data_IF_153209146854
#
_entry.id   IF_153209146854
#
_cell.length_a   1.000
_cell.length_b   1.000
_cell.length_c   1.000
_cell.angle_alpha   90.00
_cell.angle_beta   90.00
_cell.angle_gamma   90.00
#
_symmetry.space_group_name_H-M   'P 1'
#
loop_
_entity.id
_entity.type
_entity.pdbx_description
1 polymer ?
#
# COMPACT_ATOMS: atom_id res chain seq x y z
N UNK A 1 7.75 -1.53 6.13
CA UNK A 1 8.52 -2.35 5.46
C UNK A 1 7.65 -4.02 6.08
N UNK A 2 7.54 -4.53 4.94
CA UNK A 2 7.30 -5.66 5.24
C UNK A 2 8.21 -7.04 5.57
N UNK A 3 8.02 -7.66 6.81
CA UNK A 3 8.83 -8.72 6.91
C UNK A 3 7.96 -10.08 7.39
N UNK A 4 8.95 -11.70 6.93
CA UNK A 4 8.54 -12.17 6.92
C UNK A 4 8.91 -13.12 7.72
N UNK A 5 9.28 -14.33 8.44
CA UNK A 5 10.32 -15.05 9.30
C UNK A 5 10.18 -16.66 8.75
N UNK A 6 10.34 -17.25 8.35
CA UNK A 6 10.40 -18.78 8.15
C UNK A 6 11.49 -19.73 9.60
N UNK A 7 11.97 -19.13 10.04
CA UNK A 7 12.14 -19.69 11.63
C UNK A 7 11.18 -19.72 12.43
N UNK A 8 10.44 -18.79 12.42
CA UNK A 8 8.83 -18.48 13.31
C UNK A 8 8.01 -18.90 12.93
N UNK A 9 7.78 -19.00 11.61
CA UNK A 9 6.58 -19.69 10.65
C UNK A 9 6.87 -20.99 9.36
N UNK A 10 6.07 -20.84 8.69
CA UNK A 10 6.06 -21.48 7.49
C UNK A 10 6.64 -20.62 6.08
N UNK A 11 6.96 -19.33 6.77
CA UNK A 11 7.35 -18.60 5.74
C UNK A 11 6.54 -17.34 5.18
N UNK A 12 5.08 -17.50 4.92
CA UNK A 12 4.38 -17.29 4.43
C UNK A 12 3.29 -16.09 5.32
N UNK A 13 3.23 -15.88 6.32
CA UNK A 13 2.79 -15.45 7.22
C UNK A 13 3.65 -13.84 7.28
N UNK A 14 2.79 -12.32 7.17
CA UNK A 14 3.39 -11.16 6.36
C UNK A 14 3.30 -10.15 8.03
N UNK A 15 4.01 -9.53 8.27
CA UNK A 15 3.92 -8.72 9.07
C UNK A 15 4.45 -7.32 8.88
N UNK A 16 3.47 -6.10 9.20
CA UNK A 16 4.39 -5.13 9.18
C UNK A 16 5.45 -4.49 10.23
N UNK A 17 6.61 -4.13 9.61
CA UNK A 17 7.80 -3.91 10.74
C UNK A 17 8.12 -2.62 10.56
N UNK A 18 9.27 -1.70 11.47
CA UNK A 18 9.77 -0.13 11.41
C UNK A 18 11.09 -0.09 11.76
N UNK A 19 12.00 0.28 10.82
CA UNK A 19 13.19 0.23 11.28
C UNK A 19 13.73 1.98 10.84
N UNK A 20 14.68 2.49 12.21
CA UNK A 20 14.76 3.76 11.95
C UNK A 20 16.72 4.10 11.37
N UNK A 21 16.30 5.08 10.68
CA UNK A 21 17.93 5.47 10.29
C UNK A 21 17.96 7.21 10.27
N UNK A 22 19.07 7.84 10.48
CA UNK A 22 19.52 9.12 10.83
C UNK A 22 19.50 9.88 8.84
N UNK A 23 19.93 8.52 8.45
CA UNK A 23 20.20 9.18 6.99
C UNK A 23 20.13 7.99 6.03
N UNK A 24 19.49 7.73 4.82
CA UNK A 24 18.88 7.02 4.25
C UNK A 24 20.28 5.78 3.83
N UNK A 25 21.43 6.11 3.96
CA UNK A 25 22.43 5.27 3.53
C UNK A 25 23.46 5.12 5.03
N UNK A 26 22.71 5.13 5.93
CA UNK A 26 23.14 5.09 7.05
C UNK A 26 22.72 3.84 8.09
N UNK A 27 23.46 3.30 8.91
CA UNK A 27 22.66 2.06 9.92
C UNK A 27 21.72 2.20 9.85
N UNK A 28 20.75 1.11 9.73
CA UNK A 28 19.12 1.18 10.20
C UNK A 28 19.54 0.32 11.15
N UNK A 29 17.76 0.91 12.09
CA UNK A 29 17.85 0.21 13.24
C UNK A 29 16.40 -0.19 13.25
N UNK A 30 16.48 -1.26 13.41
CA UNK A 30 14.82 -2.16 13.68
C UNK A 30 13.96 -1.91 14.70
N UNK A 31 12.80 -1.64 14.87
CA UNK A 31 12.76 -1.79 16.14
C UNK A 31 12.04 -3.49 16.35
N UNK A 32 11.42 -3.25 17.85
CA UNK A 32 10.53 -5.12 17.71
C UNK A 32 9.24 -4.65 17.79
N UNK A 33 8.64 -3.49 16.48
CA UNK A 33 7.10 -3.84 16.01
C UNK A 33 6.89 -4.78 15.15
N UNK A 34 6.16 -5.59 15.72
CA UNK A 34 5.29 -6.31 14.36
C UNK A 34 4.16 -6.50 14.41
N UNK A 35 2.91 -5.47 13.69
CA UNK A 35 1.81 -5.25 13.43
C UNK A 35 1.68 -6.94 11.81
N UNK A 36 0.28 -7.65 13.06
CA UNK A 36 -0.16 -8.62 12.09
C UNK A 36 -1.70 -7.91 11.46
N UNK A 37 -1.96 -8.86 10.76
CA UNK A 37 -3.50 -9.23 10.38
C UNK A 37 -4.47 -9.15 11.36
N UNK A 38 -5.40 -8.58 11.93
CA UNK A 38 -6.31 -8.23 12.81
C UNK A 38 -7.76 -8.13 12.12
N UNK A 39 -8.94 -8.00 12.70
CA UNK A 39 -10.25 -7.72 12.90
C UNK A 39 -10.51 -8.83 11.43
N UNK A 40 -11.38 -8.17 10.14
CA UNK A 40 -11.41 -8.82 9.34
C UNK A 40 -10.34 -8.87 8.04
N UNK A 41 -9.34 -9.16 8.33
CA UNK A 41 -8.25 -9.19 7.56
C UNK A 41 -7.63 -10.83 7.74
N UNK A 42 -7.72 -11.48 6.67
CA UNK A 42 -6.62 -12.93 6.65
C UNK A 42 -5.31 -12.68 7.66
N UNK A 43 -5.35 -13.76 8.24
CA UNK A 43 -3.72 -13.90 8.65
C UNK A 43 -2.60 -14.51 8.50
N UNK A 44 -3.30 -15.62 7.21
CA UNK A 44 -2.24 -16.19 6.38
C UNK A 44 -2.45 -16.83 4.96
N UNK A 45 -2.04 -17.64 4.47
CA UNK A 45 -2.21 -18.04 3.05
C UNK A 45 -3.44 -19.21 3.30
N UNK A 46 -4.62 -18.87 2.58
CA UNK A 46 -5.67 -19.69 2.80
C UNK A 46 -5.51 -20.47 1.72
N UNK A 47 -5.88 -21.75 2.00
CA UNK A 47 -5.56 -23.11 1.23
C UNK A 47 -6.85 -22.90 0.12
N UNK A 48 -6.29 -23.18 -1.40
CA UNK A 48 -7.12 -22.93 -2.42
C UNK A 48 -7.06 -21.54 -3.04
N UNK A 49 -6.71 -20.52 -2.31
CA UNK A 49 -6.28 -19.00 -2.61
C UNK A 49 -5.35 -19.28 -3.85
N UNK A 50 -5.61 -18.75 -5.26
CA UNK A 50 -4.99 -18.31 -6.14
C UNK A 50 -3.26 -17.70 -6.16
N UNK A 51 -4.11 -16.38 -5.33
CA UNK A 51 -2.68 -15.53 -5.15
C UNK A 51 -2.17 -15.67 -3.78
N UNK A 52 -0.75 -15.30 -3.49
CA UNK A 52 -0.01 -15.28 -2.54
C UNK A 52 -1.21 -14.64 -1.20
N UNK A 53 -0.92 -14.84 0.06
CA UNK A 53 -1.26 -13.68 1.04
C UNK A 53 -0.95 -12.27 0.70
N UNK A 54 -1.71 -11.59 1.44
CA UNK A 54 -1.11 -10.04 1.46
C UNK A 54 -1.38 -9.42 3.28
N UNK A 55 -0.44 -8.76 3.37
CA UNK A 55 -0.37 -7.70 4.46
C UNK A 55 0.88 -7.27 4.24
N UNK A 56 0.95 -6.73 3.35
CA UNK A 56 2.18 -5.72 2.91
C UNK A 56 2.09 -4.50 1.72
N UNK A 57 3.27 -4.04 2.06
CA UNK A 57 3.47 -2.54 0.96
C UNK A 57 3.10 -1.45 1.76
N UNK A 58 3.38 -0.91 3.18
CA UNK A 58 2.97 -0.03 3.61
C UNK A 58 3.01 1.32 3.21
N UNK A 59 1.86 1.93 3.23
CA UNK A 59 1.88 3.58 2.51
C UNK A 59 1.62 4.41 3.51
N UNK A 60 2.10 5.11 4.70
CA UNK A 60 1.94 6.70 5.22
C UNK A 60 1.93 7.12 4.61
N UNK A 61 1.39 7.97 5.70
CA UNK A 61 0.15 9.55 5.31
C UNK A 61 -0.27 10.05 7.23
N UNK A 62 -0.39 11.47 6.50
CA UNK A 62 -1.17 12.58 7.53
C UNK A 62 -2.69 13.38 7.08
N UNK A 63 -3.50 13.40 7.30
CA UNK A 63 -4.57 13.46 7.28
C UNK A 63 -4.88 14.20 8.58
N UNK A 64 -4.81 15.72 9.26
CA UNK A 64 -5.98 16.04 10.50
C UNK A 64 -5.04 15.97 11.24
N UNK A 65 -3.55 15.74 11.09
CA UNK A 65 -2.83 15.51 12.19
C UNK A 65 -2.68 14.69 12.81
N UNK A 66 -3.11 13.03 12.35
CA UNK A 66 -3.61 11.86 12.50
C UNK A 66 -2.70 11.09 11.48
N UNK A 67 -1.92 10.44 12.14
CA UNK A 67 -0.77 9.39 10.69
C UNK A 67 -1.78 7.81 10.76
N UNK A 68 -1.58 7.96 9.47
CA UNK A 68 -2.23 6.30 8.91
C UNK A 68 -1.13 5.93 8.19
N UNK A 69 -1.77 4.30 7.95
CA UNK A 69 -1.25 3.58 6.99
C UNK A 69 -2.33 2.98 6.15
N UNK A 70 -2.13 2.74 4.96
CA UNK A 70 -2.37 1.33 4.17
C UNK A 70 -1.69 0.65 3.67
N UNK A 71 -2.30 -0.60 3.53
CA UNK A 71 -1.47 -1.21 2.67
C UNK A 71 -2.15 -2.65 1.80
N UNK A 72 -1.36 -3.57 1.22
CA UNK A 72 -1.95 -4.77 0.79
C UNK A 72 -2.18 -5.35 1.54
N UNK A 73 -4.07 -6.00 1.51
CA UNK A 73 -4.41 -6.88 2.32
C UNK A 73 -5.15 -8.18 1.72
N UNK A 74 -5.86 -9.18 2.22
CA UNK A 74 -7.15 -9.82 1.73
C UNK A 74 -8.30 -9.61 2.99
N UNK A 75 -9.02 -9.46 2.69
CA UNK A 75 -10.51 -9.72 3.51
C UNK A 75 -11.01 -10.84 3.58
N UNK A 76 -11.20 -11.45 4.49
CA UNK A 76 -12.55 -12.65 5.04
C UNK A 76 -13.49 -12.87 5.00
N UNK A 77 -14.27 -11.60 4.83
CA UNK A 77 -15.50 -12.01 4.28
C UNK A 77 -15.88 -11.78 2.86
N UNK A 78 -14.80 -11.71 1.81
CA UNK A 78 -15.21 -11.98 0.28
C UNK A 78 -14.17 -13.46 -0.16
N UNK A 79 -14.93 -13.22 -1.48
CA UNK A 79 -14.51 -14.32 -1.62
C UNK A 79 -13.17 -15.24 -2.19
N UNK A 80 -13.12 -16.13 -2.09
CA UNK A 80 -11.63 -16.51 -2.61
C UNK A 80 -11.17 -16.20 -4.20
N UNK A 81 -9.90 -15.64 -4.27
CA UNK A 81 -9.84 -15.25 -5.40
C UNK A 81 -9.86 -13.67 -5.84
N UNK A 82 -10.82 -13.24 -5.12
CA UNK A 82 -11.58 -11.78 -5.15
C UNK A 82 -11.56 -11.06 -3.79
N UNK A 83 -10.09 -11.32 -2.58
CA UNK A 83 -10.65 -10.92 -1.40
C UNK A 83 -9.58 -9.97 -1.68
N UNK A 84 -8.40 -9.20 -2.60
CA UNK A 84 -7.59 -8.19 -2.32
C UNK A 84 -8.55 -6.92 -1.68
N UNK A 85 -7.64 -6.72 -0.85
CA UNK A 85 -7.92 -5.05 -0.03
C UNK A 85 -7.38 -4.31 0.00
N UNK A 86 -7.34 -3.03 0.63
CA UNK A 86 -6.74 -1.72 0.73
C UNK A 86 -6.88 -1.50 2.19
N UNK A 87 -6.07 -2.24 3.21
CA UNK A 87 -6.22 -2.17 4.81
C UNK A 87 -5.53 -1.04 5.14
N UNK A 88 -6.81 -0.61 6.34
CA UNK A 88 -6.14 0.64 7.01
C UNK A 88 -6.20 0.14 8.48
N UNK A 89 -4.63 1.34 8.60
CA UNK A 89 -4.26 1.58 10.02
C UNK A 89 -4.07 2.83 10.32
N UNK A 90 -4.17 2.84 11.78
CA UNK A 90 -4.24 4.39 12.56
C UNK A 90 -3.17 4.34 13.61
N UNK A 91 -2.64 5.12 13.77
CA UNK A 91 -1.20 5.12 14.95
C UNK A 91 -1.77 5.73 16.60
N UNK A 92 -1.98 5.42 16.76
CA UNK A 92 -3.00 5.72 18.36
C UNK A 92 -1.51 6.42 19.01
N UNK A 93 -2.57 7.68 19.26
CA UNK A 93 -1.73 8.50 20.10
C UNK A 93 -0.26 9.46 19.10
N UNK A 94 -0.46 9.07 18.23
CA UNK A 94 0.62 10.06 16.90
C UNK A 94 1.84 9.92 17.75
N UNK A 95 2.59 8.46 18.42
CA UNK A 95 3.88 7.80 18.96
C UNK A 95 4.25 6.93 18.34
N UNK A 96 4.80 6.80 17.10
CA UNK A 96 5.58 5.80 16.58
C UNK A 96 6.97 4.94 17.55
N UNK A 97 7.23 5.80 18.74
CA UNK A 97 7.89 4.80 19.43
C UNK A 97 7.13 4.20 20.67
N UNK A 98 5.71 4.11 21.10
CA UNK A 98 4.95 3.27 21.81
C UNK A 98 4.20 1.89 20.68
N UNK A 99 4.30 2.50 19.86
CA UNK A 99 4.03 1.49 18.16
C UNK A 99 2.94 1.06 18.19
N UNK A 100 1.79 1.34 19.12
CA UNK A 100 0.25 1.08 18.90
C UNK A 100 -0.57 1.27 18.39
N UNK A 101 -0.70 0.85 17.39
CA UNK A 101 -1.81 0.58 16.36
C UNK A 101 -2.96 0.12 16.28
N UNK A 102 -3.80 1.07 15.81
CA UNK A 102 -5.12 0.43 15.52
C UNK A 102 -5.55 0.13 14.22
N UNK A 103 -5.90 -1.29 13.87
CA UNK A 103 -6.45 -1.59 12.63
C UNK A 103 -7.61 -1.04 12.21
N UNK A 104 -8.51 -0.66 11.22
CA UNK A 104 -9.56 -0.16 11.08
C UNK A 104 -10.08 -1.03 9.77
N UNK A 105 -11.52 -0.64 9.10
CA UNK A 105 -11.96 -1.38 7.90
C UNK A 105 -11.41 -0.83 7.01
N UNK A 106 -11.44 -1.84 5.67
CA UNK A 106 -10.45 -1.89 4.66
C UNK A 106 -11.13 -0.03 3.78
N UNK A 107 -10.25 0.38 3.59
CA UNK A 107 -10.55 1.64 2.50
C UNK A 107 -11.31 1.15 1.15
N UNK A 108 -10.95 0.05 0.89
CA UNK A 108 -11.59 -0.45 -0.44
C UNK A 108 -11.41 -2.21 -0.72
N UNK A 109 -12.49 -2.78 -0.99
CA UNK A 109 -12.75 -4.18 -1.18
C UNK A 109 -13.67 -4.43 -2.23
N UNK A 110 -13.05 -4.26 -3.57
CA UNK A 110 -14.14 -3.94 -4.48
C UNK A 110 -14.96 -5.39 -5.31
N UNK A 111 -14.09 -6.45 -4.77
CA UNK A 111 -14.22 -7.90 -5.01
C UNK A 111 -14.20 -8.42 -6.39
N UNK A 112 -13.05 -7.81 -7.33
CA UNK A 112 -12.87 -8.32 -8.45
C UNK A 112 -10.84 -8.26 -8.50
N UNK A 113 -10.40 -8.53 -7.14
CA UNK A 113 -9.16 -8.63 -7.45
C UNK A 113 -9.03 -9.88 -6.47
N UNK A 114 -7.54 -10.46 -6.59
CA UNK A 114 -7.19 -11.09 -5.65
C UNK A 114 -6.62 -10.48 -4.84
N UNK A 115 -5.56 -9.57 -5.35
CA UNK A 115 -4.61 -8.53 -5.14
C UNK A 115 -4.35 -7.54 -5.30
N UNK A 116 -4.32 -6.47 -4.57
CA UNK A 116 -4.28 -5.37 -4.52
C UNK A 116 -2.72 -4.47 -4.41
N UNK A 117 -1.89 -4.95 -5.10
CA UNK A 117 -0.29 -4.81 -4.80
C UNK A 117 -0.04 -3.40 -4.53
N UNK A 118 1.02 -2.96 -3.79
CA UNK A 118 2.15 -1.41 -3.56
C UNK A 118 0.84 -0.39 -3.50
N UNK A 119 -0.38 -0.07 -3.13
CA UNK A 119 -1.14 0.88 -2.57
C UNK A 119 -0.74 2.09 -2.04
N UNK A 120 -0.81 2.71 -3.02
CA UNK A 120 -1.10 4.53 -2.46
C UNK A 120 -2.47 5.14 -2.81
N UNK A 121 -1.77 6.47 -2.26
CA UNK A 121 -3.12 7.28 -1.99
C UNK A 121 -2.11 8.70 -2.22
N UNK A 122 -3.18 9.49 -3.29
CA UNK A 122 -3.22 10.67 -3.77
C UNK A 122 -4.22 11.90 -3.80
N UNK A 123 -3.76 12.94 -4.08
CA UNK A 123 -4.90 14.22 -4.13
C UNK A 123 -4.61 14.83 -5.73
N UNK A 124 -6.17 15.08 -6.36
CA UNK A 124 -6.26 15.69 -7.44
C UNK A 124 -6.63 17.06 -7.38
N UNK A 125 -5.94 18.02 -8.18
CA UNK A 125 -6.43 19.73 -8.06
C UNK A 125 -7.49 19.92 -7.91
N UNK A 126 -9.05 19.32 -7.92
CA UNK A 126 -9.76 19.10 -7.40
C UNK A 126 -10.14 19.04 -6.20
N UNK A 127 -9.28 18.42 -5.74
CA UNK A 127 -9.87 18.01 -4.12
C UNK A 127 -9.98 16.13 -3.99
N UNK A 128 -10.19 15.68 -5.18
CA UNK A 128 -10.38 14.74 -4.94
C UNK A 128 -9.04 13.50 -4.81
N UNK A 129 -9.68 12.15 -4.36
CA UNK A 129 -8.73 11.34 -4.01
C UNK A 129 -8.86 10.22 -4.83
N UNK A 130 -7.44 9.89 -4.97
CA UNK A 130 -7.04 8.66 -5.96
C UNK A 130 -6.02 7.74 -5.02
N UNK A 131 -6.54 6.66 -4.83
CA UNK A 131 -6.03 4.77 -4.55
C UNK A 131 -5.54 4.58 -5.62
N UNK A 132 -4.39 4.21 -5.68
CA UNK A 132 -3.56 3.20 -6.99
C UNK A 132 -2.61 1.84 -6.46
N UNK A 133 -3.03 1.16 -7.19
CA UNK A 133 -2.35 -0.17 -6.82
C UNK A 133 -1.92 -0.78 -8.09
N UNK A 134 -0.70 -1.77 -8.11
CA UNK A 134 -0.61 -3.12 -8.84
C UNK A 134 -1.33 -4.15 -8.97
N UNK A 135 -1.62 -4.53 -10.30
CA UNK A 135 -2.43 -5.98 -10.13
C UNK A 135 -1.72 -6.66 -11.39
N UNK A 136 -2.20 -8.26 -11.68
CA UNK A 136 -1.91 -8.89 -12.79
C UNK A 136 -2.86 -8.66 -13.58
N UNK A 137 -2.96 -9.18 -14.80
CA UNK A 137 -4.44 -9.67 -15.71
C UNK A 137 -4.25 -11.19 -15.47
N UNK A 138 -3.95 -11.80 -15.26
CA UNK A 138 -4.14 -13.05 -15.02
C UNK A 138 -5.86 -13.56 -14.26
N UNK A 139 -5.24 -12.85 -13.24
CA UNK A 139 -6.20 -13.33 -12.29
C UNK A 139 -6.82 -11.87 -11.27
N UNK A 140 -6.83 -10.85 -12.08
CA UNK A 140 -7.38 -9.43 -10.94
C UNK A 140 -7.83 -8.37 -12.23
N UNK A 141 -8.96 -8.61 -12.21
CA UNK A 141 -9.86 -7.44 -13.44
C UNK A 141 -11.14 -7.40 -12.57
N UNK A 142 -11.53 -5.55 -12.55
CA UNK A 142 -12.56 -5.11 -13.01
C UNK A 142 -13.58 -5.49 -14.35
N UNK A 143 -14.66 -5.64 -14.20
CA UNK A 143 -15.64 -5.14 -15.39
C UNK A 143 -15.10 -4.21 -16.22
N UNK A 144 -14.47 -2.71 -15.57
CA UNK A 144 -13.89 -1.61 -16.43
C UNK A 144 -13.03 -1.78 -16.84
N UNK A 145 -11.83 -2.26 -16.48
CA UNK A 145 -10.85 -2.63 -17.27
C UNK A 145 -10.28 -3.61 -18.16
N UNK A 146 -11.41 -4.15 -18.99
CA UNK A 146 -11.38 -4.79 -20.16
C UNK A 146 -9.84 -5.81 -20.10
N UNK A 147 -9.72 -6.70 -18.73
CA UNK A 147 -9.13 -7.79 -18.61
C UNK A 147 -7.70 -7.46 -18.43
N UNK A 148 -7.12 -6.12 -18.71
CA UNK A 148 -5.99 -5.44 -18.48
C UNK A 148 -5.62 -4.86 -17.09
N UNK A 149 -4.39 -6.37 -16.79
CA UNK A 149 -3.74 -6.12 -15.11
C UNK A 149 -2.92 -4.22 -15.33
N UNK A 150 -1.59 -4.42 -14.58
CA UNK A 150 -0.79 -3.01 -14.50
C UNK A 150 -0.93 -2.58 -13.46
N UNK A 151 -0.86 -1.09 -13.68
CA UNK A 151 -1.26 0.29 -12.75
C UNK A 151 -2.87 0.90 -13.04
N UNK A 152 -3.51 0.63 -12.19
CA UNK A 152 -5.00 0.76 -11.93
C UNK A 152 -4.82 1.73 -10.85
N UNK A 153 -6.67 2.83 -10.86
CA UNK A 153 -6.76 3.78 -9.97
C UNK A 153 -7.98 3.81 -9.82
N UNK A 154 -8.40 3.90 -8.70
CA UNK A 154 -10.14 4.25 -8.05
C UNK A 154 -9.67 5.81 -6.95
N UNK A 155 -11.12 6.11 -7.98
CA UNK A 155 -11.20 7.70 -7.13
C UNK A 155 -12.22 8.07 -5.83
N UNK A 156 -11.87 8.83 -5.63
CA UNK A 156 -13.24 9.17 -4.31
C UNK A 156 -12.98 10.30 -3.85
N UNK A 157 -14.17 10.82 -3.93
CA UNK A 157 -14.54 12.64 -3.05
C UNK A 157 -13.85 12.51 -1.08
N UNK A 158 -13.63 10.97 -0.72
CA UNK A 158 -13.08 10.82 0.45
C UNK A 158 -12.17 9.89 0.37
N UNK A 159 -10.84 9.69 1.24
CA UNK A 159 -10.02 8.90 1.28
C UNK A 159 -10.19 7.57 1.74
N UNK A 160 -11.15 7.71 2.85
CA UNK A 160 -11.64 6.62 3.29
C UNK A 160 -12.23 5.33 2.80
N UNK A 161 -13.03 5.84 1.54
CA UNK A 161 -13.78 4.89 1.04
C UNK A 161 -13.96 5.24 -0.39
N UNK A 162 -13.56 3.68 -0.97
CA UNK A 162 -13.37 3.95 -2.27
C UNK A 162 -14.34 2.61 -3.06
N UNK A 163 -15.39 2.80 -3.43
CA UNK A 163 -16.42 2.16 -4.27
C UNK A 163 -16.78 2.10 -5.31
N UNK A 164 -16.33 3.28 -6.32
CA UNK A 164 -16.24 3.60 -7.51
C UNK A 164 -15.17 2.61 -8.17
N UNK A 165 -15.78 2.34 -9.22
CA UNK A 165 -14.93 1.24 -10.24
C UNK A 165 -13.71 1.43 -10.66
N UNK A 166 -12.53 1.11 -10.53
CA UNK A 166 -11.30 1.00 -10.88
C UNK A 166 -11.34 1.35 -12.51
N UNK A 167 -10.05 2.46 -12.73
CA UNK A 167 -9.19 2.59 -13.92
C UNK A 167 -8.11 2.20 -14.31
N UNK A 168 -7.83 1.82 -15.38
CA UNK A 168 -6.69 1.19 -15.98
C UNK A 168 -5.73 2.60 -16.65
N UNK A 169 -4.08 2.80 -15.31
CA UNK A 169 -4.00 3.90 -15.33
C UNK A 169 -2.72 3.83 -16.61
N UNK A 170 -1.92 2.76 -16.24
CA UNK A 170 -0.72 2.23 -17.38
C UNK A 170 -0.91 0.64 -17.33
N UNK A 171 -1.47 0.30 -18.54
CA UNK A 171 -1.74 -1.66 -18.69
C UNK A 171 -0.34 -2.05 -18.77
N UNK A 172 -0.82 -3.24 -18.16
CA UNK A 172 0.60 -4.31 -18.30
C UNK A 172 1.37 -4.33 -19.33
N UNK A 173 1.13 -4.08 -20.29
CA UNK A 173 1.76 -4.50 -21.35
C UNK A 173 2.08 -3.11 -21.79
N UNK A 174 2.20 -2.01 -20.78
CA UNK A 174 3.09 -1.20 -20.87
C UNK A 174 4.84 -1.26 -20.27
N UNK A 175 4.71 -2.79 -19.84
CA UNK A 175 6.36 -3.34 -19.51
C UNK A 175 6.44 -2.92 -18.06
N UNK A 176 5.59 -1.92 -17.12
CA UNK A 176 6.05 -1.86 -15.80
C UNK A 176 5.68 -2.28 -14.78
N UNK A 177 5.69 -2.78 -13.87
CA UNK A 177 5.29 -3.56 -12.17
C UNK A 177 5.59 -2.65 -11.05
N UNK A 178 4.47 -2.63 -10.09
CA UNK A 178 4.64 -2.61 -8.77
C UNK A 178 5.61 -0.66 -8.50
N UNK A 179 4.32 -0.06 -9.61
CA UNK A 179 4.40 0.95 -10.02
C UNK A 179 4.22 2.25 -8.73
N UNK A 180 4.23 3.26 -8.66
CA UNK A 180 4.43 4.27 -8.07
C UNK A 180 3.93 5.64 -8.70
N UNK A 181 3.62 6.53 -8.41
CA UNK A 181 3.57 8.23 -8.82
C UNK A 181 4.47 8.81 -8.14
N UNK A 182 5.38 9.55 -9.12
CA UNK A 182 5.99 10.50 -8.11
C UNK A 182 5.30 12.17 -7.93
N UNK A 183 5.15 12.70 -7.54
CA UNK A 183 4.42 13.96 -7.13
C UNK A 183 5.42 14.94 -7.64
N UNK A 184 6.89 14.99 -7.26
CA UNK A 184 7.77 15.64 -7.83
C UNK A 184 8.50 15.68 -8.73
N UNK A 185 7.61 14.30 -10.31
CA UNK A 185 7.71 14.73 -11.48
C UNK A 185 6.86 15.29 -11.85
N UNK A 186 5.90 16.28 -11.98
CA UNK A 186 4.29 16.22 -12.40
C UNK A 186 3.28 15.18 -12.24
N UNK A 187 3.34 13.98 -11.35
CA UNK A 187 3.08 12.48 -10.89
C UNK A 187 3.46 11.72 -11.97
N UNK A 188 4.69 11.32 -12.14
CA UNK A 188 5.09 10.64 -13.53
C UNK A 188 4.62 9.59 -12.58
N UNK A 189 4.06 8.25 -13.30
CA UNK A 189 4.74 6.33 -13.39
C UNK A 189 5.66 6.13 -13.45
N UNK A 190 6.32 5.60 -12.40
CA UNK A 190 7.84 4.97 -12.25
C UNK A 190 7.38 3.44 -12.09
N UNK A 191 7.85 3.00 -12.51
CA UNK A 191 8.16 1.45 -11.85
C UNK A 191 9.33 0.34 -12.10
N UNK A 192 8.91 -0.82 -11.93
CA UNK A 192 10.08 -1.91 -12.09
C UNK A 192 9.77 -2.07 -13.83
N UNK A 193 10.78 -2.35 -14.80
CA UNK A 193 10.62 -2.19 -15.90
C UNK A 193 11.07 -4.35 -15.80
N UNK A 194 9.76 -4.42 -16.98
CA UNK A 194 9.34 -6.51 -16.42
C UNK A 194 10.75 -7.07 -17.62
N UNK A 195 10.80 -6.21 -18.74
CA UNK A 195 12.12 -7.05 -19.41
C UNK A 195 13.13 -6.36 -19.49
N UNK A 196 13.78 -5.55 -19.09
CA UNK A 196 15.20 -4.58 -18.80
C UNK A 196 15.57 -5.27 -17.04
N UNK A 197 14.37 -4.88 -16.42
CA UNK A 197 15.13 -4.77 -15.15
C UNK A 197 15.02 -3.36 -14.63
N UNK A 198 15.35 -3.33 -13.66
CA UNK A 198 15.53 -1.97 -12.70
C UNK A 198 14.35 -1.15 -12.76
N UNK A 199 14.56 0.26 -12.44
CA UNK A 199 13.65 1.47 -12.44
C UNK A 199 12.97 2.34 -13.45
N UNK A 200 12.06 2.10 -14.30
CA UNK A 200 11.94 2.87 -15.76
C UNK A 200 11.01 3.95 -15.38
N UNK A 201 11.09 4.92 -15.98
CA UNK A 201 9.97 5.68 -16.17
C UNK A 201 9.22 5.85 -16.96
N UNK A 202 7.58 5.99 -16.88
CA UNK A 202 6.66 5.76 -18.13
C UNK A 202 6.04 6.70 -19.18
N UNK A 203 6.56 7.57 -18.94
CA UNK A 203 6.61 9.38 -19.60
C UNK A 203 4.83 9.68 -19.37
N UNK A 204 4.02 8.75 -18.61
CA UNK A 204 2.39 9.25 -18.28
C UNK A 204 2.83 10.22 -16.77
N UNK A 205 2.44 11.02 -16.78
CA UNK A 205 2.11 12.27 -15.88
C UNK A 205 0.55 12.72 -15.63
N UNK A 206 0.03 12.04 -14.19
CA UNK A 206 -1.25 12.18 -13.59
C UNK A 206 -1.17 13.62 -13.10
N UNK A 207 -0.26 14.64 -13.32
CA UNK A 207 -0.80 15.71 -12.41
C UNK A 207 -1.51 15.59 -10.82
N UNK A 208 -1.36 13.94 -10.28
CA UNK A 208 -1.41 14.07 -8.87
C UNK A 208 -0.45 14.19 -8.13
N UNK A 209 -1.16 15.03 -6.86
CA UNK A 209 -0.44 15.82 -5.62
C UNK A 209 -0.05 14.37 -4.66
N UNK A 210 1.08 14.21 -3.61
CA UNK A 210 1.03 13.82 -2.72
C UNK A 210 0.44 13.98 -1.20
N UNK A 211 0.07 12.85 -0.92
CA UNK A 211 -0.74 13.06 0.62
C UNK A 211 0.53 13.48 1.84
N UNK A 212 0.39 14.30 2.65
CA UNK A 212 0.92 14.77 3.65
C UNK A 212 1.79 13.36 3.99
N UNK A 213 3.58 13.95 4.04
CA UNK A 213 4.28 12.51 4.67
C UNK A 213 5.49 13.38 5.61
N UNK A 214 5.25 14.44 5.87
CA UNK A 214 6.51 14.73 7.01
C UNK A 214 6.09 14.94 8.15
N UNK A 215 6.27 13.41 8.84
CA UNK A 215 7.02 13.19 10.09
C UNK A 215 7.77 13.75 11.14
N UNK A 216 8.03 14.69 10.68
CA UNK A 216 9.05 15.44 11.40
C UNK A 216 8.81 15.50 13.06
N UNK A 217 7.32 15.99 13.11
CA UNK A 217 7.04 16.02 14.49
C UNK A 217 6.72 15.33 15.45
N UNK A 218 7.05 13.77 15.05
CA UNK A 218 6.50 12.65 15.63
C UNK A 218 7.77 11.85 16.34
N UNK A 219 7.17 11.68 17.91
CA UNK A 219 8.60 11.03 18.81
C UNK A 219 9.15 9.26 17.72
N UNK A 220 9.88 8.81 17.50
CA UNK A 220 10.57 7.74 17.26
C UNK A 220 11.88 7.54 17.92
N UNK A 221 11.78 6.11 18.23
CA UNK A 221 12.21 5.58 19.60
C UNK A 221 13.74 6.23 19.63
N UNK A 222 13.90 6.74 21.02
CA UNK A 222 15.25 7.41 21.62
C UNK A 222 15.12 9.26 21.09
N UNK A 223 14.21 9.69 20.53
CA UNK A 223 14.27 11.12 20.10
C UNK A 223 13.82 11.78 21.29
N UNK A 224 14.58 12.16 22.72
CA UNK A 224 15.25 13.02 23.01
C UNK A 224 16.57 13.45 22.17
N UNK A 225 16.09 14.07 20.79
CA UNK A 225 17.16 14.08 20.23
C UNK A 225 17.64 15.72 20.57
N UNK A 226 18.18 16.16 21.70
CA UNK A 226 18.75 17.36 22.52
C UNK A 226 18.85 18.10 20.72
N UNK A 227 18.53 19.16 21.06
CA UNK A 227 18.98 20.52 20.16
C UNK A 227 19.60 21.25 21.42
#
# INVERSE_FOLDING_TARGET
>A
YTSRDRHQDNGTIQNIGMACATTPRGPWRRTPLRLQPGGDYVRQQLAGDRAPHAWRDPFLFLDEGQVYMVLSAKSSAAPLGKNGAVGLLRLRGNDFSAGVWEILDAIASPQWYAEMEVPQLYRDAQGGYHLVFSTWAKNDFAPTTQQRGGFHGMTSPAWRTFDQPPSVLLPEAGGLYACRIIPELDGEIVGFDLHTGGIRRSGIKTQFQGMDRDFSRFAFLGSRLRT
#
